data_IF_355060506618
#
_entry.id   IF_355060506618
#
_cell.length_a   1.000
_cell.length_b   1.000
_cell.length_c   1.000
_cell.angle_alpha   90.00
_cell.angle_beta   90.00
_cell.angle_gamma   90.00
#
_symmetry.space_group_name_H-M   'P 1'
#
loop_
_entity.id
_entity.type
_entity.pdbx_description
1 polymer ?
#
# COMPACT_ATOMS: atom_id res chain seq x y z
N UNK A 1 16.62 11.73 -32.34
CA UNK A 1 16.97 12.07 -30.69
C UNK A 1 17.18 11.13 -29.97
N UNK A 2 18.33 10.89 -29.39
CA UNK A 2 18.49 10.20 -28.27
C UNK A 2 18.25 10.60 -26.85
N UNK A 3 17.02 10.09 -26.05
CA UNK A 3 16.35 10.64 -24.72
C UNK A 3 17.22 9.52 -23.81
N UNK A 4 17.64 10.14 -22.62
CA UNK A 4 18.10 9.85 -21.56
C UNK A 4 16.98 8.87 -21.05
N UNK A 5 17.23 7.55 -21.09
CA UNK A 5 15.99 6.64 -20.08
C UNK A 5 16.18 6.71 -18.69
N UNK A 6 15.46 7.70 -17.79
CA UNK A 6 15.81 7.53 -16.70
C UNK A 6 14.81 6.36 -16.18
N UNK A 7 15.69 5.96 -15.54
CA UNK A 7 15.62 4.50 -15.08
C UNK A 7 15.15 4.50 -13.47
N UNK A 8 14.45 3.43 -12.86
CA UNK A 8 14.19 3.43 -11.38
C UNK A 8 14.81 3.56 -10.51
N UNK A 9 16.11 2.93 -10.55
CA UNK A 9 16.83 3.15 -9.71
C UNK A 9 17.50 4.55 -9.50
N UNK A 10 17.68 5.43 -10.94
CA UNK A 10 17.44 6.90 -10.35
C UNK A 10 16.48 8.05 -9.77
N UNK A 11 15.53 7.25 -9.49
CA UNK A 11 14.40 8.21 -9.01
C UNK A 11 14.60 7.68 -7.40
N UNK A 12 15.74 6.80 -6.92
CA UNK A 12 15.33 5.97 -5.71
C UNK A 12 14.25 5.15 -5.38
N UNK A 13 13.43 4.64 -6.32
CA UNK A 13 12.66 3.27 -6.33
C UNK A 13 13.16 2.12 -6.19
N UNK A 14 13.85 1.52 -5.12
CA UNK A 14 13.80 0.33 -5.02
C UNK A 14 13.12 -0.34 -5.94
N UNK A 15 13.76 -1.13 -6.70
CA UNK A 15 13.32 -2.22 -7.87
C UNK A 15 12.59 -3.36 -7.05
N UNK A 16 11.33 -3.25 -7.08
CA UNK A 16 10.36 -3.33 -6.03
C UNK A 16 10.45 -5.25 -6.07
N UNK A 17 10.65 -5.84 -4.40
CA UNK A 17 10.95 -6.69 -4.36
C UNK A 17 9.46 -7.53 -4.95
N UNK A 18 8.77 -8.17 -5.86
CA UNK A 18 8.25 -9.38 -6.25
C UNK A 18 7.97 -9.85 -4.95
N UNK A 19 7.15 -9.05 -4.18
CA UNK A 19 6.80 -10.06 -2.87
C UNK A 19 6.24 -11.31 -3.23
N UNK A 20 6.91 -12.39 -2.91
CA UNK A 20 6.58 -14.08 -3.51
C UNK A 20 5.23 -14.11 -3.80
N UNK A 21 4.84 -14.36 -5.09
CA UNK A 21 3.14 -14.12 -5.37
C UNK A 21 2.41 -15.44 -4.95
N UNK A 22 1.45 -14.63 -3.79
CA UNK A 22 0.63 -15.78 -2.41
C UNK A 22 0.20 -16.87 -3.67
N UNK A 23 0.57 -18.34 -2.92
CA UNK A 23 0.01 -19.18 -3.37
C UNK A 23 -1.72 -18.97 -3.11
N UNK A 24 -2.12 -18.50 -2.25
CA UNK A 24 -3.77 -18.84 -2.21
C UNK A 24 -4.46 -17.60 -2.48
N UNK A 25 -5.50 -17.19 -2.95
CA UNK A 25 -6.41 -16.68 -2.71
C UNK A 25 -6.20 -15.15 -1.17
N UNK A 26 -6.59 -16.26 -0.22
CA UNK A 26 -6.76 -15.03 1.13
C UNK A 26 -5.29 -14.71 1.29
N UNK A 27 -3.55 -15.09 0.77
CA UNK A 27 -2.83 -14.07 1.19
C UNK A 27 -3.12 -13.24 0.48
N UNK A 28 -3.44 -13.50 -0.99
CA UNK A 28 -3.23 -12.35 -2.09
C UNK A 28 -4.47 -11.38 -1.64
N UNK A 29 -5.23 -11.34 -1.05
CA UNK A 29 -6.59 -10.15 -0.48
C UNK A 29 -5.65 -9.67 0.53
N UNK A 30 -4.56 -10.52 1.71
CA UNK A 30 -4.38 -9.99 2.65
C UNK A 30 -2.99 -9.02 2.39
N UNK A 31 -2.52 -9.56 1.15
CA UNK A 31 -1.53 -8.67 1.25
C UNK A 31 -2.07 -7.19 0.05
N UNK A 32 -2.75 -7.36 -0.69
CA UNK A 32 -3.48 -6.28 -1.70
C UNK A 32 -4.15 -5.21 -0.03
N UNK A 33 -4.70 -5.77 0.53
CA UNK A 33 -5.14 -4.71 1.57
C UNK A 33 -4.42 -3.94 2.46
N UNK A 34 -3.38 -5.04 2.84
CA UNK A 34 -2.46 -4.13 3.53
C UNK A 34 -1.47 -3.05 2.53
N UNK A 35 -1.34 -3.35 1.38
CA UNK A 35 -0.63 -2.52 0.75
C UNK A 35 -1.44 -1.28 0.47
N UNK A 36 -2.91 -1.61 0.21
CA UNK A 36 -3.72 -0.25 -0.37
C UNK A 36 -3.61 0.47 0.97
N UNK A 37 -4.12 -0.24 2.65
CA UNK A 37 -3.76 0.70 3.81
C UNK A 37 -2.30 1.85 3.86
N UNK A 38 -1.46 1.05 3.81
CA UNK A 38 -0.32 1.19 3.76
C UNK A 38 0.17 2.31 2.57
N UNK A 39 -0.36 2.30 1.13
CA UNK A 39 -0.46 3.61 0.33
C UNK A 39 -0.97 5.07 0.76
N UNK A 40 -2.74 4.31 1.17
CA UNK A 40 -3.56 5.85 1.68
C UNK A 40 -2.81 6.01 3.11
N UNK A 41 -2.26 5.81 3.89
CA UNK A 41 -1.28 6.53 4.94
C UNK A 41 -0.25 7.15 4.62
N UNK A 42 0.28 6.92 3.69
CA UNK A 42 1.63 7.27 3.33
C UNK A 42 1.42 8.71 2.32
N UNK A 43 -0.02 8.39 1.35
CA UNK A 43 -0.75 9.90 0.96
C UNK A 43 -1.09 10.79 1.68
N UNK A 44 -1.68 10.51 3.11
CA UNK A 44 -2.62 11.18 3.87
C UNK A 44 -2.14 12.23 4.95
N UNK A 45 -0.36 11.73 5.00
CA UNK A 45 0.51 12.42 6.55
C UNK A 45 0.39 11.04 7.24
N UNK A 46 -0.24 10.11 7.12
CA UNK A 46 -0.34 9.29 8.38
C UNK A 46 -1.99 9.61 8.87
N UNK A 47 -2.93 10.53 8.56
CA UNK A 47 -3.79 11.04 8.90
C UNK A 47 -5.24 9.77 8.48
N UNK A 48 -5.56 8.99 9.34
CA UNK A 48 -6.37 7.61 9.91
C UNK A 48 -7.73 8.21 8.95
N UNK A 49 -8.47 9.89 9.55
CA UNK A 49 -9.55 9.99 8.79
C UNK A 49 -9.75 10.14 7.40
N UNK A 50 -8.37 10.58 6.64
CA UNK A 50 -8.57 10.55 5.27
C UNK A 50 -7.87 10.07 4.40
N UNK A 51 -7.17 9.22 5.48
CA UNK A 51 -6.92 7.51 4.27
C UNK A 51 -8.50 6.84 4.56
N UNK A 52 -8.82 6.73 5.45
CA UNK A 52 -10.56 6.02 5.72
C UNK A 52 -11.71 6.76 4.29
N UNK A 53 -11.41 7.85 4.26
CA UNK A 53 -12.16 8.44 3.40
C UNK A 53 -11.70 8.20 1.49
N UNK A 54 -9.91 7.82 1.33
CA UNK A 54 -9.35 8.02 0.22
C UNK A 54 -9.63 6.31 -0.09
N UNK A 55 -9.68 4.98 0.70
CA UNK A 55 -10.23 4.27 0.69
C UNK A 55 -11.91 3.83 0.74
N UNK A 56 -12.65 4.61 1.04
CA UNK A 56 -14.01 5.07 0.54
C UNK A 56 -15.14 3.70 1.74
N UNK A 57 -14.01 3.78 2.80
CA UNK A 57 -14.33 3.16 4.22
C UNK A 57 -14.99 3.76 5.55
N UNK A 58 -15.40 3.59 6.57
CA UNK A 58 -15.80 3.99 8.07
C UNK A 58 -14.43 4.16 8.54
N UNK A 59 -14.13 4.63 9.11
CA UNK A 59 -12.85 4.96 10.45
C UNK A 59 -13.05 3.76 11.22
N UNK A 60 -13.61 3.73 11.90
CA UNK A 60 -13.74 2.40 12.67
C UNK A 60 -13.30 1.06 11.70
N UNK A 61 -13.81 0.57 10.30
CA UNK A 61 -13.49 -0.34 9.53
C UNK A 61 -11.64 -0.35 9.06
N UNK A 62 -11.62 0.90 9.17
CA UNK A 62 -9.92 1.06 8.84
C UNK A 62 -8.93 0.39 9.97
N UNK A 63 -9.68 0.88 11.53
CA UNK A 63 -8.98 0.45 12.58
C UNK A 63 -9.11 -1.19 12.83
N UNK A 64 -9.93 -1.92 12.35
CA UNK A 64 -9.97 -3.04 12.39
C UNK A 64 -9.12 -3.73 11.37
N UNK A 65 -9.32 -3.11 9.76
CA UNK A 65 -8.31 -3.61 9.15
C UNK A 65 -6.86 -3.59 9.06
N UNK A 66 -6.69 -2.10 9.96
CA UNK A 66 -5.08 -1.98 10.16
C UNK A 66 -5.01 -2.86 11.24
N UNK A 67 -5.72 -3.73 13.03
CA UNK A 67 -5.38 -4.36 13.70
C UNK A 67 -5.57 -5.85 13.23
N UNK A 68 -6.01 -6.37 12.23
CA UNK A 68 -6.02 -7.48 11.33
C UNK A 68 -4.97 -7.90 10.66
N UNK A 69 -4.03 -6.30 9.68
CA UNK A 69 -3.00 -6.85 8.99
C UNK A 69 -1.73 -6.30 9.72
N UNK A 70 -1.70 -6.04 11.25
CA UNK A 70 -0.92 -5.99 12.47
C UNK A 70 -0.30 -4.36 11.81
N UNK A 71 -0.69 -3.18 11.75
CA UNK A 71 -0.19 -1.96 11.32
C UNK A 71 -0.62 -1.55 12.84
N UNK A 72 0.53 -1.45 13.21
CA UNK A 72 0.18 -0.29 15.11
C UNK A 72 0.59 0.56 15.15
#
# INVERSE_FOLDING_TARGET
ADGTQITAADLGLEAGHADPQPLNLRQARENAERQAISRALAQTDNSIAQAAELLGITRPTLYDLMAKVGLK
#
